data_IF_676932770112
#
_entry.id   IF_676932770112
#
_cell.length_a   1.000
_cell.length_b   1.000
_cell.length_c   1.000
_cell.angle_alpha   90.00
_cell.angle_beta   90.00
_cell.angle_gamma   90.00
#
_symmetry.space_group_name_H-M   'P 1'
#
loop_
_entity.id
_entity.type
_entity.pdbx_description
1 polymer ?
#
# COMPACT_ATOMS: atom_id res chain seq x y z
N UNK A 1 -11.19 15.35 -27.09
CA UNK A 1 -11.64 14.33 -26.53
C UNK A 1 -11.01 14.59 -25.07
N UNK A 2 -11.81 14.42 -23.37
CA UNK A 2 -11.16 14.86 -22.39
C UNK A 2 -10.45 13.38 -22.08
N UNK A 3 -9.92 13.79 -20.90
CA UNK A 3 -8.90 12.46 -20.44
C UNK A 3 -9.70 11.31 -19.89
N UNK A 4 -10.85 11.57 -19.09
CA UNK A 4 -12.39 10.70 -18.86
C UNK A 4 -12.09 9.68 -19.92
N UNK A 5 -12.83 9.97 -21.39
CA UNK A 5 -13.14 9.91 -22.48
C UNK A 5 -11.87 9.16 -22.85
N UNK A 6 -10.54 9.19 -22.83
CA UNK A 6 -9.99 8.64 -23.17
C UNK A 6 -9.44 7.48 -22.08
N UNK A 7 -9.20 7.90 -20.88
CA UNK A 7 -9.16 6.85 -20.09
C UNK A 7 -10.14 5.57 -20.05
N UNK A 8 -11.57 5.98 -20.37
CA UNK A 8 -12.60 4.80 -20.06
C UNK A 8 -12.80 3.94 -21.68
N UNK A 9 -12.31 4.84 -22.82
CA UNK A 9 -12.43 3.72 -24.12
C UNK A 9 -10.87 3.08 -23.62
N UNK A 10 -9.98 3.55 -23.11
CA UNK A 10 -8.68 2.22 -22.96
C UNK A 10 -9.17 1.12 -22.35
N UNK A 11 -9.93 1.47 -21.06
CA UNK A 11 -10.16 0.58 -20.00
C UNK A 11 -11.33 -0.71 -20.65
N UNK A 12 -12.18 -0.01 -21.61
CA UNK A 12 -13.48 -0.63 -22.23
C UNK A 12 -12.56 -1.57 -23.30
N UNK A 13 -11.63 -1.16 -24.14
CA UNK A 13 -11.02 -2.29 -24.77
C UNK A 13 -10.07 -3.27 -24.19
N UNK A 14 -9.50 -2.84 -23.17
CA UNK A 14 -8.79 -3.69 -22.06
C UNK A 14 -10.33 -4.95 -21.55
N UNK A 15 -10.98 -4.82 -21.14
CA UNK A 15 -11.99 -5.15 -20.32
C UNK A 15 -12.28 -6.71 -20.23
N UNK A 16 -12.06 -7.11 -21.54
CA UNK A 16 -11.70 -8.60 -22.37
C UNK A 16 -10.63 -9.47 -21.87
N UNK A 17 -9.68 -8.59 -21.78
CA UNK A 17 -8.05 -8.99 -21.16
C UNK A 17 -8.59 -9.15 -19.25
N UNK A 18 -8.27 -8.07 -18.75
CA UNK A 18 -8.52 -7.73 -17.19
C UNK A 18 -9.01 -7.86 -17.10
N UNK A 19 -10.33 -8.60 -16.90
CA UNK A 19 -12.07 -8.82 -16.83
C UNK A 19 -13.02 -8.00 -15.79
N UNK A 20 -11.90 -6.84 -15.26
CA UNK A 20 -12.77 -5.57 -14.72
C UNK A 20 -11.61 -4.77 -14.36
N UNK A 21 -11.94 -3.46 -14.67
CA UNK A 21 -10.95 -2.22 -14.13
C UNK A 21 -11.67 -1.25 -13.76
N UNK A 22 -11.30 -0.53 -12.63
CA UNK A 22 -11.42 0.67 -11.76
C UNK A 22 -10.05 1.54 -12.10
N UNK A 23 -10.46 2.84 -12.42
CA UNK A 23 -9.50 4.23 -12.73
C UNK A 23 -10.11 5.59 -11.95
N UNK A 24 -9.40 5.58 -10.67
CA UNK A 24 -9.68 6.75 -10.36
C UNK A 24 -8.49 8.23 -10.29
N UNK A 25 -8.77 9.33 -11.21
CA UNK A 25 -7.90 10.51 -11.16
C UNK A 25 -8.00 11.56 -10.29
N UNK A 26 -6.98 12.22 -9.44
CA UNK A 26 -7.50 13.70 -8.99
C UNK A 26 -6.49 14.38 -9.29
N UNK A 27 -6.91 15.71 -9.29
CA UNK A 27 -5.96 16.49 -9.61
C UNK A 27 -6.25 17.71 -8.77
N UNK A 28 -4.78 18.45 -8.09
CA UNK A 28 -5.32 19.04 -7.06
C UNK A 28 -7.03 19.30 -5.93
N UNK A 29 -6.86 18.08 -6.27
CA UNK A 29 -8.14 17.57 -5.13
C UNK A 29 -9.90 17.41 -5.59
N UNK A 30 -9.48 17.86 -7.08
CA UNK A 30 -10.45 17.66 -7.90
C UNK A 30 -10.30 16.11 -8.41
N UNK A 31 -11.75 15.04 -8.72
CA UNK A 31 -11.47 14.00 -9.32
C UNK A 31 -12.27 14.09 -10.99
N UNK A 32 -11.00 14.24 -11.60
CA UNK A 32 -10.82 14.14 -13.09
C UNK A 32 -11.00 12.90 -13.73
N UNK A 33 -10.84 11.71 -13.68
CA UNK A 33 -11.09 10.45 -13.75
C UNK A 33 -11.65 9.54 -12.84
N UNK A 34 -12.79 9.23 -13.38
CA UNK A 34 -13.81 8.02 -12.60
C UNK A 34 -14.33 6.97 -12.95
N UNK A 35 -13.45 5.91 -13.39
CA UNK A 35 -13.83 5.31 -14.85
C UNK A 35 -13.99 3.34 -14.48
N UNK A 36 -14.53 3.07 -15.02
CA UNK A 36 -14.67 1.82 -15.01
C UNK A 36 -15.17 1.01 -16.04
N UNK A 37 -14.46 -0.89 -16.36
CA UNK A 37 -14.99 -1.47 -17.15
C UNK A 37 -14.96 -2.90 -16.73
N UNK A 38 -15.79 -3.89 -17.55
CA UNK A 38 -15.89 -4.88 -17.19
C UNK A 38 -17.57 -5.57 -16.63
N UNK A 39 -17.56 -6.39 -16.44
CA UNK A 39 -19.21 -7.33 -15.87
C UNK A 39 -19.19 -7.17 -14.48
N UNK A 40 -20.07 -6.36 -13.72
CA UNK A 40 -20.49 -5.69 -12.78
C UNK A 40 -19.91 -5.39 -12.17
N UNK A 41 -18.29 -4.83 -12.52
CA UNK A 41 -17.84 -3.47 -11.83
C UNK A 41 -18.76 -2.21 -12.13
N UNK A 42 -18.52 -2.14 -10.49
CA UNK A 42 -19.23 -0.60 -10.63
C UNK A 42 -18.06 -0.05 -9.46
N UNK A 43 -18.10 1.82 -9.40
CA UNK A 43 -17.13 2.31 -8.41
C UNK A 43 -16.88 1.71 -7.39
N UNK A 44 -17.96 1.41 -6.42
CA UNK A 44 -17.78 0.70 -5.52
C UNK A 44 -17.42 -0.18 -4.89
N UNK A 45 -17.27 -1.24 -6.37
CA UNK A 45 -16.38 -3.11 -6.24
C UNK A 45 -14.68 -2.49 -5.51
N UNK A 46 -15.20 -3.16 -4.79
CA UNK A 46 -13.83 -3.57 -3.66
C UNK A 46 -12.95 -4.21 -4.13
N UNK A 47 -11.76 -4.44 -4.11
CA UNK A 47 -10.31 -4.90 -4.75
C UNK A 47 -9.69 -5.19 -3.52
N UNK A 48 -9.00 -6.70 -2.88
CA UNK A 48 -7.84 -6.95 -2.67
C UNK A 48 -6.92 -6.22 -3.52
N UNK A 49 -6.16 -5.38 -2.95
CA UNK A 49 -5.11 -4.74 -3.49
C UNK A 49 -3.73 -4.71 -3.56
N UNK A 50 -3.21 -5.50 -2.52
CA UNK A 50 -1.62 -6.43 -1.91
C UNK A 50 -1.12 -5.02 -1.76
N UNK A 51 0.04 -5.07 -2.19
CA UNK A 51 0.95 -3.75 -1.29
C UNK A 51 0.56 -2.84 -1.38
N UNK A 52 -0.15 -2.16 -2.52
CA UNK A 52 -0.77 -0.92 -2.67
C UNK A 52 -1.52 -0.61 -1.25
N UNK A 53 -2.24 -1.28 -0.47
CA UNK A 53 -2.12 -0.85 0.85
C UNK A 53 -1.31 -0.57 1.67
N UNK A 54 -0.02 -0.98 1.77
CA UNK A 54 0.70 -0.05 2.40
C UNK A 54 1.10 1.42 2.68
N UNK A 55 0.68 2.19 1.09
CA UNK A 55 0.57 3.89 1.36
C UNK A 55 -1.02 3.93 2.40
N UNK A 56 -1.96 3.05 2.57
CA UNK A 56 -3.07 3.45 3.54
C UNK A 56 -2.18 3.46 4.89
N UNK A 57 -1.68 2.53 5.17
CA UNK A 57 -0.68 2.15 6.19
C UNK A 57 -0.09 3.72 6.60
N UNK A 58 1.20 3.89 5.78
CA UNK A 58 1.66 5.00 5.19
C UNK A 58 1.31 6.04 6.26
N UNK A 59 -0.18 6.54 5.54
CA UNK A 59 -1.05 7.51 5.62
C UNK A 59 -1.19 8.03 7.26
N UNK A 60 -1.69 6.84 7.75
CA UNK A 60 -2.16 6.66 9.07
C UNK A 60 -0.87 7.02 10.02
N UNK A 61 0.23 6.21 9.61
CA UNK A 61 1.49 6.53 10.78
C UNK A 61 2.12 8.30 10.22
N UNK A 62 1.61 8.83 8.89
CA UNK A 62 2.46 10.12 9.06
C UNK A 62 1.26 11.31 9.51
N UNK A 63 0.33 10.88 9.54
CA UNK A 63 -1.08 11.63 9.71
C UNK A 63 -0.77 11.91 11.58
N UNK A 64 -0.34 10.27 12.15
CA UNK A 64 -0.36 10.50 13.64
C UNK A 64 1.08 10.89 14.35
N UNK A 65 2.08 10.91 13.23
CA UNK A 65 3.04 11.93 13.28
C UNK A 65 3.05 13.84 12.97
N UNK A 66 2.31 14.03 12.55
CA UNK A 66 2.39 15.00 11.92
C UNK A 66 1.39 16.04 13.17
N UNK A 67 0.14 14.61 13.39
CA UNK A 67 -0.53 15.42 15.00
C UNK A 67 0.18 15.30 16.18
N UNK A 68 1.67 14.99 16.02
CA UNK A 68 2.67 14.93 17.08
C UNK A 68 2.04 13.78 18.05
N UNK A 69 1.12 12.76 17.36
CA UNK A 69 1.11 11.23 18.63
C UNK A 69 2.42 10.34 18.07
N UNK A 70 3.04 10.36 17.16
CA UNK A 70 4.39 9.43 16.60
C UNK A 70 5.26 10.19 16.64
N UNK A 71 6.71 9.86 16.25
CA UNK A 71 7.95 10.51 16.03
C UNK A 71 8.11 9.85 14.99
N UNK A 72 8.91 10.64 13.88
CA UNK A 72 10.02 9.48 12.80
C UNK A 72 11.53 8.54 13.51
N UNK A 73 11.54 9.83 14.44
CA UNK A 73 13.20 9.64 15.12
C UNK A 73 12.99 9.09 16.50
N UNK A 74 11.97 8.77 17.26
CA UNK A 74 11.99 8.66 18.82
C UNK A 74 12.15 7.10 18.58
N UNK A 75 13.02 6.34 19.21
CA UNK A 75 12.99 4.59 19.33
C UNK A 75 11.71 4.31 19.90
N UNK A 76 11.41 3.18 19.08
CA UNK A 76 10.16 2.41 18.94
C UNK A 76 9.91 1.88 20.97
N UNK A 77 11.19 1.37 21.13
CA UNK A 77 10.94 0.93 22.89
C UNK A 77 10.22 2.00 23.69
N UNK A 78 10.26 3.15 23.71
CA UNK A 78 10.01 4.04 24.77
C UNK A 78 8.25 3.55 24.08
N UNK A 79 7.47 3.28 23.68
CA UNK A 79 6.11 3.03 23.35
C UNK A 79 5.97 1.72 23.33
N UNK A 80 6.89 0.83 22.86
CA UNK A 80 6.72 -1.03 22.77
C UNK A 80 7.83 -1.44 23.71
N UNK A 81 8.05 -1.45 24.80
CA UNK A 81 9.60 -1.87 25.44
C UNK A 81 10.37 -3.15 24.92
N UNK A 82 9.26 -4.24 24.97
CA UNK A 82 9.50 -5.54 24.37
C UNK A 82 10.36 -5.90 23.07
N UNK A 83 10.23 -4.58 22.11
CA UNK A 83 10.58 -4.17 20.81
C UNK A 83 12.43 -4.29 20.67
N UNK A 84 13.08 -4.04 21.96
CA UNK A 84 14.15 -3.95 22.47
C UNK A 84 15.10 -5.12 22.11
N UNK A 85 14.58 -6.16 22.54
CA UNK A 85 15.28 -7.64 22.25
C UNK A 85 16.10 -7.22 21.36
N UNK A 86 17.35 -7.98 21.50
CA UNK A 86 18.37 -8.38 20.15
C UNK A 86 18.93 -7.37 19.65
N UNK A 87 19.04 -6.13 20.52
CA UNK A 87 19.74 -5.08 19.99
C UNK A 87 19.10 -3.92 18.92
N UNK A 88 17.80 -4.07 19.43
CA UNK A 88 16.72 -2.88 18.61
C UNK A 88 16.42 -1.77 19.05
N UNK A 89 16.78 -1.74 20.33
CA UNK A 89 16.71 -0.38 21.09
C UNK A 89 16.78 0.65 20.35
N UNK A 90 17.39 0.92 19.29
CA UNK A 90 17.53 2.04 18.16
C UNK A 90 16.88 2.13 17.88
N UNK A 91 15.50 1.13 17.19
CA UNK A 91 14.92 1.27 16.19
C UNK A 91 13.62 2.31 16.23
N UNK A 92 13.56 2.99 15.31
CA UNK A 92 12.54 3.95 15.07
C UNK A 92 11.40 3.80 14.05
N UNK A 93 10.68 4.49 14.02
CA UNK A 93 9.39 4.59 12.91
C UNK A 93 10.11 4.63 11.90
N UNK A 94 10.83 5.63 11.65
CA UNK A 94 11.97 6.08 10.10
C UNK A 94 12.34 4.76 9.64
N UNK A 95 12.98 3.67 10.39
CA UNK A 95 13.50 2.37 10.05
C UNK A 95 12.20 1.64 9.60
N UNK A 96 11.03 1.52 10.17
CA UNK A 96 9.89 1.08 9.97
C UNK A 96 9.58 1.67 8.58
N UNK A 97 9.21 2.88 8.49
CA UNK A 97 9.18 3.09 6.54
C UNK A 97 9.77 3.15 6.10
N UNK A 98 11.26 3.12 6.05
CA UNK A 98 12.05 2.82 5.55
C UNK A 98 12.09 1.34 4.73
N UNK A 99 11.91 0.55 5.36
CA UNK A 99 12.10 -0.95 5.07
C UNK A 99 13.66 -1.37 5.70
N UNK A 100 14.03 -0.47 6.84
CA UNK A 100 15.59 -0.84 6.98
C UNK A 100 15.69 -1.16 8.44
N UNK A 101 14.38 -1.45 9.33
CA UNK A 101 14.28 -2.07 10.55
C UNK A 101 14.96 -3.60 10.95
N UNK A 102 15.44 -4.10 9.88
CA UNK A 102 16.33 -5.26 9.67
C UNK A 102 15.00 -6.87 9.96
N UNK A 103 13.81 -6.26 10.20
CA UNK A 103 12.58 -7.88 10.29
C UNK A 103 12.09 -8.21 9.10
N UNK A 104 12.24 -8.22 7.90
CA UNK A 104 11.76 -8.15 7.06
C UNK A 104 10.63 -9.73 6.64
N UNK A 105 11.26 -10.80 7.54
CA UNK A 105 10.97 -12.13 7.38
C UNK A 105 9.73 -12.49 8.67
N UNK A 106 8.76 -12.77 8.20
CA UNK A 106 7.78 -13.42 9.14
C UNK A 106 8.53 -14.80 9.93
N UNK A 107 8.24 -14.68 11.33
CA UNK A 107 8.79 -15.81 12.09
C UNK A 107 8.28 -17.52 11.58
N UNK A 108 9.13 -18.26 11.40
CA UNK A 108 9.00 -19.94 11.26
C UNK A 108 7.51 -20.42 11.83
N UNK A 109 7.03 -21.03 10.20
CA UNK A 109 5.36 -21.51 11.48
C UNK A 109 4.53 -20.45 11.62
N UNK A 110 4.73 -19.53 10.61
CA UNK A 110 3.64 -17.97 11.07
C UNK A 110 2.68 -18.56 9.87
N UNK A 111 1.28 -18.43 10.58
CA UNK A 111 -0.19 -18.97 9.84
C UNK A 111 -0.47 -17.48 9.67
N UNK A 112 -1.79 -16.85 9.01
CA UNK A 112 -2.64 -15.89 9.10
C UNK A 112 -3.28 -15.77 10.89
N UNK A 113 -3.01 -14.92 11.61
CA UNK A 113 -3.32 -14.88 12.73
C UNK A 113 -3.67 -13.46 13.25
N UNK A 114 -3.96 -13.13 14.35
CA UNK A 114 -4.21 -11.51 14.90
C UNK A 114 -3.00 -11.06 14.75
N UNK A 115 -3.17 -10.04 14.43
CA UNK A 115 -2.17 -8.52 13.91
C UNK A 115 -0.92 -8.70 15.28
N UNK A 116 -1.55 -8.73 16.40
CA UNK A 116 -0.98 -8.39 17.93
C UNK A 116 -0.32 -9.66 18.18
N UNK A 117 -0.48 -10.69 17.73
CA UNK A 117 0.21 -12.26 17.77
C UNK A 117 1.60 -12.27 17.39
N UNK A 118 1.75 -11.99 15.85
CA UNK A 118 2.29 -11.66 14.88
C UNK A 118 3.47 -10.62 15.36
N UNK A 119 3.17 -9.50 16.00
CA UNK A 119 3.96 -8.09 16.63
C UNK A 119 4.56 -8.72 18.01
N UNK A 120 3.92 -9.35 18.58
CA UNK A 120 4.84 -10.09 19.71
C UNK A 120 6.20 -11.24 19.41
N UNK A 121 6.09 -11.98 18.25
CA UNK A 121 6.70 -12.94 17.56
C UNK A 121 7.82 -11.76 16.96
N UNK A 122 7.62 -10.76 16.51
CA UNK A 122 8.37 -10.28 15.57
C UNK A 122 9.24 -9.48 16.57
N UNK A 123 9.07 -8.63 17.97
CA UNK A 123 9.46 -8.21 19.03
C UNK A 123 10.81 -8.99 19.63
N UNK A 124 10.43 -10.16 19.38
CA UNK A 124 11.07 -11.53 19.69
C UNK A 124 11.79 -11.97 18.97
N UNK A 125 11.77 -11.34 17.40
CA UNK A 125 12.59 -12.13 17.02
C UNK A 125 14.10 -11.05 16.68
N UNK A 126 15.20 -11.85 16.39
CA UNK A 126 16.81 -11.14 16.36
C UNK A 126 16.53 -9.94 14.65
N UNK A 127 17.25 -9.37 14.38
CA UNK A 127 17.15 -8.76 13.29
C UNK A 127 17.96 -8.82 12.57
N UNK A 128 17.96 -9.17 10.84
CA UNK A 128 19.06 -9.45 9.95
C UNK A 128 19.63 -8.77 10.01
N UNK A 129 19.69 -7.34 10.37
CA UNK A 129 21.08 -6.09 10.66
C UNK A 129 20.43 -5.34 11.55
N UNK A 130 21.75 -4.60 11.81
CA UNK A 130 21.02 -3.43 12.85
C UNK A 130 20.39 -2.41 12.24
N UNK A 131 19.26 -1.94 12.81
CA UNK A 131 17.95 -0.96 12.50
C UNK A 131 18.85 0.04 11.87
N UNK A 132 18.58 0.54 10.49
CA UNK A 132 18.75 1.59 9.36
C UNK A 132 20.51 1.59 8.69
N UNK A 133 21.07 0.57 8.97
CA UNK A 133 22.18 0.10 8.03
C UNK A 133 22.19 -0.22 6.97
N UNK A 134 21.10 -1.36 6.55
CA UNK A 134 20.67 -1.92 5.00
C UNK A 134 19.29 -1.99 4.71
N UNK A 135 18.65 -2.12 3.84
CA UNK A 135 17.26 -2.25 3.36
C UNK A 135 17.09 -3.64 2.49
N UNK A 136 15.77 -4.23 2.81
CA UNK A 136 15.02 -4.91 2.05
C UNK A 136 13.93 -4.75 2.12
N UNK A 137 12.78 -5.15 1.14
CA UNK A 137 11.30 -4.77 0.99
C UNK A 137 10.60 -5.83 2.25
N UNK A 138 10.23 -5.28 3.30
CA UNK A 138 9.26 -6.04 4.43
C UNK A 138 7.80 -6.04 3.80
N UNK A 139 7.31 -7.15 3.20
CA UNK A 139 6.60 -7.43 2.51
C UNK A 139 5.11 -7.40 3.54
N UNK A 140 5.27 -8.30 4.67
CA UNK A 140 4.39 -8.36 5.78
C UNK A 140 4.29 -7.56 6.91
N UNK A 141 5.84 -7.87 7.14
CA UNK A 141 6.22 -7.43 8.60
C UNK A 141 6.13 -6.00 8.36
N UNK A 142 6.11 -5.01 7.64
CA UNK A 142 5.32 -3.63 7.06
C UNK A 142 4.26 -3.52 8.11
N UNK A 143 3.14 -3.73 7.95
CA UNK A 143 1.81 -3.78 8.50
C UNK A 143 1.57 -4.23 9.70
N UNK A 144 2.61 -5.00 9.88
CA UNK A 144 2.70 -5.52 11.21
C UNK A 144 3.43 -4.92 12.45
N UNK A 145 4.08 -4.21 12.07
CA UNK A 145 4.98 -3.25 12.55
C UNK A 145 4.30 -1.79 12.70
N UNK A 146 3.96 -1.36 11.51
CA UNK A 146 3.18 -0.34 11.57
C UNK A 146 2.26 -0.35 12.58
N UNK A 147 0.80 -1.03 12.37
CA UNK A 147 -0.37 -1.40 13.00
C UNK A 147 0.02 -1.83 14.80
N UNK A 148 1.20 -2.18 15.03
CA UNK A 148 1.70 -2.21 16.17
C UNK A 148 1.74 -1.13 17.24
N UNK A 149 2.76 -0.29 16.34
CA UNK A 149 3.19 0.74 16.74
C UNK A 149 1.92 1.95 16.66
N UNK A 150 1.24 1.65 16.19
CA UNK A 150 -0.07 2.83 16.12
C UNK A 150 -0.92 2.31 16.99
N UNK A 151 -1.10 0.96 17.46
CA UNK A 151 -1.46 0.12 18.54
C UNK A 151 -1.46 0.50 19.86
N UNK A 152 0.05 0.76 20.04
CA UNK A 152 0.46 1.16 20.94
C UNK A 152 0.52 2.72 21.48
N UNK A 153 0.45 3.72 20.49
CA UNK A 153 0.86 5.06 20.50
C UNK A 153 -0.98 5.23 20.55
N UNK A 154 -1.60 4.79 20.41
CA UNK A 154 -3.40 5.27 20.69
C UNK A 154 -4.16 4.40 21.35
N UNK A 155 -3.95 3.41 21.57
CA UNK A 155 -4.75 2.35 22.24
C UNK A 155 -5.75 1.51 21.19
N UNK A 156 -5.45 1.55 20.03
CA UNK A 156 -6.88 1.19 18.57
C UNK A 156 -6.29 0.48 18.34
N UNK A 157 -6.70 0.07 17.67
CA UNK A 157 -6.30 -0.72 15.99
C UNK A 157 -6.09 -0.01 14.96
N UNK A 158 -5.29 -0.35 14.03
CA UNK A 158 -4.90 0.62 13.07
C UNK A 158 -6.27 1.15 11.53
N UNK A 159 -7.17 -0.42 12.12
CA UNK A 159 -8.35 -0.21 11.25
C UNK A 159 -9.44 1.17 11.73
N UNK A 160 -9.31 1.40 12.73
CA UNK A 160 -10.22 2.16 13.69
C UNK A 160 -9.50 3.37 13.18
N UNK A 161 -8.27 4.03 13.68
CA UNK A 161 -7.27 5.06 13.20
C UNK A 161 -7.59 5.31 11.27
N UNK A 162 -7.32 4.79 10.88
CA UNK A 162 -7.71 4.68 9.15
C UNK A 162 -9.10 5.20 9.01
N UNK A 163 -9.98 4.50 9.67
CA UNK A 163 -11.51 4.69 9.77
C UNK A 163 -11.80 6.79 10.14
N UNK A 164 -11.51 6.85 10.79
CA UNK A 164 -10.86 8.02 11.84
C UNK A 164 -10.31 9.20 10.22
N UNK A 165 -9.46 8.58 10.01
CA UNK A 165 -8.66 9.20 8.68
C UNK A 165 -8.98 9.88 7.64
N UNK A 166 -10.28 8.71 7.46
CA UNK A 166 -10.90 8.56 5.92
C UNK A 166 -12.38 9.10 6.37
N UNK A 167 -12.88 9.53 7.55
CA UNK A 167 -14.34 9.63 7.77
C UNK A 167 -14.27 11.33 6.88
N UNK A 168 -13.63 12.33 7.18
CA UNK A 168 -13.59 13.59 6.78
C UNK A 168 -13.32 13.64 5.21
N UNK A 169 -13.08 12.40 4.74
CA UNK A 169 -13.17 12.23 2.92
C UNK A 169 -14.39 12.18 2.96
N UNK A 170 -15.45 11.20 3.38
CA UNK A 170 -16.26 10.55 2.99
C UNK A 170 -15.92 9.31 2.25
N UNK A 171 -14.87 8.46 2.84
CA UNK A 171 -14.33 7.12 1.69
C UNK A 171 -14.22 6.09 2.81
N UNK A 172 -14.58 6.15 4.22
CA UNK A 172 -14.29 5.42 5.32
C UNK A 172 -15.29 3.82 4.85
N UNK A 173 -15.71 4.03 3.66
CA UNK A 173 -16.05 2.81 3.07
C UNK A 173 -15.40 2.29 1.92
N UNK A 174 -14.51 2.81 1.30
CA UNK A 174 -13.60 2.49 0.23
C UNK A 174 -12.30 2.19 0.46
N UNK A 175 -11.92 1.77 1.81
CA UNK A 175 -10.15 1.21 1.82
C UNK A 175 -10.50 0.86 3.51
N UNK A 176 -10.09 -0.68 3.42
CA UNK A 176 -10.18 -1.49 4.64
C UNK A 176 -8.83 -2.40 4.57
N UNK A 177 -8.19 -2.46 6.18
CA UNK A 177 -7.46 -3.74 6.04
C UNK A 177 -8.21 -4.22 7.08
N UNK A 178 -8.85 -4.79 7.32
CA UNK A 178 -9.89 -5.90 7.30
C UNK A 178 -11.20 -5.79 7.34
N UNK A 179 -11.79 -6.56 6.65
CA UNK A 179 -12.86 -6.22 5.36
C UNK A 179 -14.15 -6.50 6.35
N UNK A 180 -15.08 -5.42 6.43
CA UNK A 180 -16.52 -5.86 7.04
C UNK A 180 -17.33 -6.68 6.56
N UNK A 181 -17.88 -7.63 7.65
CA UNK A 181 -18.63 -8.43 7.30
C UNK A 181 -19.91 -7.97 6.18
N UNK A 182 -20.86 -6.75 6.76
CA UNK A 182 -21.61 -6.13 5.72
C UNK A 182 -21.23 -5.33 4.25
N UNK A 183 -19.95 -5.73 4.09
CA UNK A 183 -18.97 -5.04 2.63
C UNK A 183 -18.99 -5.94 1.71
N UNK A 184 -19.37 -7.44 2.32
CA UNK A 184 -18.48 -8.65 1.25
C UNK A 184 -19.33 -8.79 0.25
N UNK A 185 -20.58 -8.21 -0.07
CA UNK A 185 -21.36 -8.19 -1.12
C UNK A 185 -20.54 -7.16 -2.22
N UNK A 186 -19.57 -6.77 -1.94
CA UNK A 186 -18.52 -5.28 -2.98
C UNK A 186 -17.30 -6.33 -3.72
N UNK A 187 -17.30 -7.39 -2.79
CA UNK A 187 -15.87 -8.21 -2.96
C UNK A 187 -16.09 -8.29 -4.17
N UNK A 188 -15.07 -7.51 -5.10
CA UNK A 188 -14.51 -8.85 -6.28
C UNK A 188 -13.82 -10.18 -6.21
N UNK A 189 -14.24 -11.10 -7.42
CA UNK A 189 -14.20 -12.28 -6.98
C UNK A 189 -12.74 -12.04 -7.94
N UNK A 190 -11.73 -12.04 -7.56
CA UNK A 190 -9.95 -12.14 -8.39
C UNK A 190 -9.84 -13.47 -9.26
N UNK A 191 -9.28 -13.42 -10.53
CA UNK A 191 -9.07 -14.20 -11.03
C UNK A 191 -7.95 -14.24 -11.81
N UNK A 192 -6.54 -15.55 -11.71
CA UNK A 192 -5.33 -15.91 -12.04
C UNK A 192 -5.46 -15.92 -13.60
N UNK A 193 -4.53 -15.61 -14.23
CA UNK A 193 -4.36 -15.64 -15.29
C UNK A 193 -4.13 -17.65 -16.19
N UNK A 194 -5.00 -17.96 -17.02
CA UNK A 194 -4.20 -18.99 -17.09
C UNK A 194 -2.62 -19.77 -17.28
N UNK A 195 -1.93 -20.73 -16.41
CA UNK A 195 -0.41 -20.52 -16.79
C UNK A 195 0.03 -19.64 -15.81
N UNK A 196 -0.50 -19.30 -14.81
CA UNK A 196 0.59 -18.04 -14.27
C UNK A 196 0.62 -19.07 -12.95
N UNK A 197 0.30 -20.34 -12.63
CA UNK A 197 1.44 -20.97 -11.74
C UNK A 197 2.95 -21.15 -11.79
N UNK A 198 3.86 -21.01 -12.77
CA UNK A 198 5.00 -21.25 -13.07
C UNK A 198 5.30 -19.72 -12.48
N UNK A 199 4.35 -18.68 -12.80
CA UNK A 199 4.92 -17.65 -11.70
C UNK A 199 4.98 -17.37 -10.93
N UNK A 200 3.60 -17.35 -10.31
CA UNK A 200 3.45 -17.61 -9.25
C UNK A 200 4.78 -18.61 -8.10
N UNK A 201 4.46 -19.59 -9.11
CA UNK A 201 5.85 -20.62 -8.36
C UNK A 201 7.58 -19.45 -7.91
N UNK A 202 7.54 -18.84 -8.97
CA UNK A 202 9.05 -18.26 -8.96
C UNK A 202 8.92 -17.42 -8.49
N UNK A 203 7.90 -16.12 -8.10
CA UNK A 203 7.42 -14.99 -7.53
C UNK A 203 7.73 -15.76 -5.85
N UNK A 204 6.82 -17.29 -5.79
CA UNK A 204 7.29 -17.89 -4.39
C UNK A 204 8.60 -17.97 -3.62
N UNK A 205 9.18 -18.40 -4.43
CA UNK A 205 10.60 -18.82 -4.39
C UNK A 205 11.67 -17.57 -3.81
N UNK A 206 11.50 -16.51 -4.96
CA UNK A 206 12.10 -15.48 -4.43
C UNK A 206 11.49 -14.60 -3.10
N UNK A 207 10.39 -14.47 -2.56
CA UNK A 207 9.94 -14.54 -1.37
C UNK A 207 9.84 -15.38 -0.07
N UNK A 208 10.49 -16.88 -0.26
CA UNK A 208 10.49 -17.41 0.64
C UNK A 208 11.02 -17.73 2.18
N UNK A 209 11.90 -16.69 2.01
CA UNK A 209 12.47 -16.61 3.05
C UNK A 209 11.83 -15.27 3.92
N UNK A 210 10.86 -14.79 3.49
CA UNK A 210 10.58 -13.21 4.00
C UNK A 210 8.73 -13.39 4.36
N UNK A 211 8.24 -14.29 3.30
CA UNK A 211 6.94 -14.38 3.38
C UNK A 211 6.69 -15.85 3.16
N UNK A 212 5.90 -16.78 4.25
CA UNK A 212 5.78 -18.05 4.05
C UNK A 212 5.22 -18.54 2.74
N UNK A 213 5.19 -19.66 2.02
CA UNK A 213 4.28 -19.82 1.09
C UNK A 213 2.65 -20.09 1.34
N UNK A 214 2.14 -20.52 2.56
CA UNK A 214 1.02 -20.51 2.70
C UNK A 214 0.58 -18.73 3.45
N UNK A 215 1.33 -17.86 3.37
CA UNK A 215 1.02 -16.56 3.49
C UNK A 215 0.83 -15.95 1.95
N UNK A 216 1.48 -16.17 1.22
CA UNK A 216 1.35 -15.30 0.01
C UNK A 216 0.17 -15.54 -0.82
N UNK A 217 -0.27 -14.03 -1.53
CA UNK A 217 -1.76 -13.76 -2.03
C UNK A 217 -1.71 -14.60 -3.34
N UNK A 218 -2.89 -15.26 -2.97
CA UNK A 218 -3.35 -16.13 -4.48
C UNK A 218 -4.51 -15.43 -4.41
N UNK A 219 -5.46 -15.97 -5.89
CA UNK A 219 -6.99 -15.51 -5.83
C UNK A 219 -8.07 -17.12 -5.09
N UNK A 220 -7.53 -18.06 -4.88
CA UNK A 220 -8.02 -19.21 -3.83
C UNK A 220 -8.01 -18.66 -2.77
N UNK A 221 -6.97 -17.55 -1.82
CA UNK A 221 -6.99 -17.47 -0.89
C UNK A 221 -7.37 -15.96 -0.57
N UNK A 222 -7.11 -14.84 -1.27
CA UNK A 222 -8.00 -13.41 -1.11
C UNK A 222 -9.35 -13.12 -2.05
N UNK A 223 -9.86 -14.22 -2.24
CA UNK A 223 -11.10 -14.55 -2.53
C UNK A 223 -11.91 -15.21 -1.22
N UNK A 224 -11.91 -15.22 -0.06
CA UNK A 224 -12.07 -15.47 0.90
C UNK A 224 -12.11 -14.53 1.74
N UNK A 225 -13.51 -14.26 2.06
CA UNK A 225 -14.05 -13.19 2.81
C UNK A 225 -13.48 -13.39 4.74
N UNK A 226 -13.55 -14.53 4.77
CA UNK A 226 -13.35 -14.97 6.26
C UNK A 226 -11.80 -14.75 6.46
N UNK A 227 -10.98 -14.58 5.54
CA UNK A 227 -9.53 -14.31 5.58
C UNK A 227 -9.22 -12.76 5.61
N UNK A 228 -10.19 -12.08 4.91
CA UNK A 228 -9.95 -10.83 4.32
C UNK A 228 -10.63 -9.52 5.65
N UNK A 229 -11.25 -10.85 6.76
CA UNK A 229 -11.67 -10.19 7.77
C UNK A 229 -10.60 -9.95 9.07
N UNK A 230 -9.26 -10.62 8.81
CA UNK A 230 -8.23 -10.63 9.72
C UNK A 230 -7.69 -9.31 9.27
N UNK A 231 -7.35 -8.16 10.18
CA UNK A 231 -6.39 -7.03 10.06
C UNK A 231 -5.33 -7.54 9.49
N UNK A 232 -4.95 -6.63 8.59
CA UNK A 232 -3.84 -7.01 7.35
C UNK A 232 -3.68 -5.58 7.17
N UNK A 233 -2.64 -4.49 7.66
CA UNK A 233 -2.20 -3.56 7.54
C UNK A 233 -1.07 -3.45 6.22
N UNK A 234 -0.01 -4.45 5.50
CA UNK A 234 0.65 -5.08 4.35
C UNK A 234 -0.28 -4.73 3.24
N UNK A 235 -1.58 -4.69 3.60
CA UNK A 235 -2.27 -5.35 2.50
C UNK A 235 -3.57 -4.03 2.50
N UNK A 236 -4.40 -4.07 1.81
CA UNK A 236 -5.73 -3.36 1.83
C UNK A 236 -6.87 -4.07 1.00
N UNK A 237 -7.87 -3.99 1.26
CA UNK A 237 -9.42 -4.02 0.10
C UNK A 237 -9.87 -2.78 0.18
N UNK A 238 -9.74 -2.11 -1.42
CA UNK A 238 -9.87 -1.07 -1.38
C UNK A 238 -10.79 -0.57 -3.18
N UNK A 239 -11.32 0.43 -3.02
CA UNK A 239 -11.61 1.05 -4.54
C UNK A 239 -10.61 2.28 -4.84
N UNK A 240 -10.63 1.65 -6.48
CA UNK A 240 -10.11 3.07 -7.33
C UNK A 240 -9.87 4.67 -6.28
N UNK A 241 -10.95 4.96 -6.64
CA UNK A 241 -11.82 5.97 -5.55
C UNK A 241 -10.55 6.24 -4.38
N UNK A 242 -11.01 5.71 -3.92
CA UNK A 242 -10.78 5.42 -2.19
C UNK A 242 -9.58 5.64 -1.73
N UNK A 243 -8.28 4.93 -2.15
CA UNK A 243 -7.14 5.47 -2.31
C UNK A 243 -6.67 6.45 -3.49
N UNK A 244 -6.87 6.74 -4.14
CA UNK A 244 -6.58 7.85 -5.01
C UNK A 244 -7.04 8.95 -4.01
N UNK A 245 -8.25 9.26 -3.85
CA UNK A 245 -8.49 10.25 -2.64
C UNK A 245 -7.91 10.31 -1.39
N UNK A 246 -7.83 9.35 -1.02
CA UNK A 246 -6.71 9.26 0.08
C UNK A 246 -5.34 10.13 -0.27
N UNK A 247 -4.64 9.99 -0.85
CA UNK A 247 -3.66 10.45 -1.50
C UNK A 247 -3.57 11.99 -2.22
N UNK A 248 -4.93 12.09 -2.70
CA UNK A 248 -4.98 13.52 -2.81
C UNK A 248 -5.25 14.40 -1.49
N UNK A 249 -5.70 14.03 -0.71
CA UNK A 249 -5.96 14.59 0.59
C UNK A 249 -4.37 14.64 1.45
N UNK A 250 -3.29 13.61 1.36
CA UNK A 250 -2.36 13.71 1.54
C UNK A 250 -1.09 14.64 1.55
N UNK A 251 -1.30 14.61 -0.22
CA UNK A 251 -0.43 15.55 -0.84
C UNK A 251 -1.03 17.22 -1.03
N UNK A 252 -2.55 17.72 -1.05
CA UNK A 252 -2.93 18.50 -1.07
C UNK A 252 -4.67 18.55 -0.13
N UNK A 253 -5.15 19.55 -1.12
CA UNK A 253 -6.44 19.82 -0.25
C UNK A 253 -7.94 18.96 -0.99
N UNK A 254 -8.45 18.22 -0.38
CA UNK A 254 -9.90 17.55 -0.97
C UNK A 254 -11.38 18.08 -0.36
N UNK A 255 -11.89 18.65 -1.47
CA UNK A 255 -13.51 19.23 -0.47
C UNK A 255 -13.50 19.64 0.80
N UNK A 256 -11.98 20.97 1.29
CA UNK A 256 -11.90 21.31 2.04
C UNK A 256 -11.25 20.59 3.03
N UNK A 257 -11.06 19.32 2.86
CA UNK A 257 -10.07 18.80 4.07
C UNK A 257 -8.34 18.21 3.63
N UNK A 258 -7.58 18.45 3.90
CA UNK A 258 -6.20 18.10 4.10
C UNK A 258 -5.75 17.25 5.49
N UNK A 259 -5.17 16.64 5.36
CA UNK A 259 -4.59 15.21 6.46
C UNK A 259 -3.38 15.45 7.05
N UNK A 260 -2.40 16.70 6.14
CA UNK A 260 -1.02 16.52 7.27
C UNK A 260 -1.01 18.51 6.52
N UNK A 261 -0.55 18.96 7.42
CA UNK A 261 0.03 20.32 7.33
C UNK A 261 0.81 20.87 5.90
N UNK A 262 0.63 21.42 5.35
CA UNK A 262 1.76 21.66 3.92
C UNK A 262 3.29 21.83 4.32
N UNK A 263 3.61 21.55 5.29
CA UNK A 263 4.98 22.17 5.66
C UNK A 263 5.02 20.46 6.12
N UNK A 264 4.64 19.61 6.40
CA UNK A 264 4.97 17.83 6.62
C UNK A 264 5.00 17.24 5.00
N UNK A 265 4.71 17.65 4.37
CA UNK A 265 4.16 16.82 2.61
C UNK A 265 5.88 16.51 2.20
N UNK A 266 6.40 17.88 2.16
CA UNK A 266 8.08 17.41 1.65
C UNK A 266 8.54 16.28 2.20
N UNK A 267 8.48 16.62 3.69
CA UNK A 267 9.11 15.54 4.77
C UNK A 267 8.81 14.05 4.58
N UNK A 268 7.48 13.92 4.09
CA UNK A 268 6.61 12.28 3.95
C UNK A 268 7.23 12.01 2.87
N UNK A 269 7.45 12.91 1.81
CA UNK A 269 7.08 12.58 -0.08
C UNK A 269 8.61 12.60 -0.43
N UNK A 270 9.34 13.33 0.20
CA UNK A 270 10.88 13.24 0.05
C UNK A 270 12.01 11.95 0.03
N UNK A 271 13.51 12.24 -0.64
CA UNK A 271 13.63 10.76 -0.15
C UNK A 271 14.43 10.71 1.12
N UNK A 272 14.16 9.74 1.56
CA UNK A 272 14.20 9.32 3.18
C UNK A 272 15.60 7.63 3.62
N UNK A 273 15.46 7.22 2.28
CA UNK A 273 16.58 5.61 1.75
C UNK A 273 16.48 6.41 0.36
N UNK A 274 18.25 6.03 0.26
CA UNK A 274 18.62 5.37 -1.16
C UNK A 274 19.49 4.70 -0.55
N UNK A 275 19.26 3.38 -1.11
CA UNK A 275 19.86 1.38 -0.75
C UNK A 275 19.76 0.86 -2.38
N UNK A 276 20.49 -0.30 -2.30
CA UNK A 276 20.17 -1.79 -2.22
C UNK A 276 19.64 -2.33 -1.90
N UNK A 277 18.21 -2.92 -2.31
CA UNK A 277 17.78 -4.27 -1.70
C UNK A 277 18.26 -5.11 -1.44
N UNK A 278 18.91 -5.76 -0.01
CA UNK A 278 19.46 -6.82 -0.19
C UNK A 278 19.04 -8.40 -0.18
N UNK A 279 17.59 -8.59 -0.75
CA UNK A 279 16.95 -9.79 -0.88
C UNK A 279 17.31 -9.63 -2.58
N UNK A 280 16.57 -8.35 -2.99
CA UNK A 280 16.01 -8.46 -4.57
C UNK A 280 16.98 -7.55 -5.48
N UNK A 281 17.97 -7.41 -4.90
CA UNK A 281 19.53 -6.60 -5.71
C UNK A 281 18.99 -5.71 -6.77
N UNK A 282 17.82 -4.93 -6.20
CA UNK A 282 16.99 -3.32 -7.19
C UNK A 282 17.66 -2.75 -6.83
N UNK A 283 17.98 -1.08 -7.21
CA UNK A 283 17.96 0.35 -6.57
C UNK A 283 16.64 0.45 -5.83
N UNK A 284 16.98 1.25 -4.75
CA UNK A 284 15.62 1.42 -4.12
C UNK A 284 14.96 3.36 -3.42
N UNK A 285 14.45 3.99 -3.86
CA UNK A 285 14.50 5.42 -3.27
C UNK A 285 12.92 5.35 -2.41
N UNK A 286 13.04 5.48 -1.45
CA UNK A 286 12.20 5.45 -0.25
C UNK A 286 11.87 6.66 0.12
N UNK A 287 10.56 7.26 0.37
CA UNK A 287 9.93 8.28 1.03
C UNK A 287 9.80 7.72 2.69
N UNK A 288 9.14 8.66 3.14
CA UNK A 288 8.68 7.56 4.26
C UNK A 288 7.26 6.73 4.94
N UNK A 289 6.94 5.64 4.01
CA UNK A 289 6.37 5.00 3.91
C UNK A 289 5.80 4.91 2.24
N UNK A 290 6.76 4.97 1.69
CA UNK A 290 6.25 5.32 0.30
C UNK A 290 7.72 4.97 -0.84
N UNK A 291 7.05 3.81 -1.96
CA UNK A 291 8.41 4.06 -2.79
C UNK A 291 8.13 5.89 -3.68
N UNK A 292 9.29 5.94 -4.29
CA UNK A 292 9.65 7.15 -4.92
C UNK A 292 9.98 6.60 -6.32
N UNK A 293 9.13 7.09 -7.30
CA UNK A 293 8.65 6.72 -8.68
C UNK A 293 7.68 5.92 -9.12
N UNK A 294 7.10 6.11 -10.66
CA UNK A 294 5.96 5.63 -10.97
C UNK A 294 6.38 4.14 -11.63
N UNK A 295 5.02 3.22 -11.32
CA UNK A 295 5.41 1.80 -11.98
C UNK A 295 5.65 2.08 -13.49
N UNK A 296 6.76 1.53 -14.12
CA UNK A 296 7.02 1.48 -15.05
C UNK A 296 8.39 2.92 -15.57
N UNK A 297 8.56 3.06 -14.39
CA UNK A 297 9.56 4.64 -14.35
C UNK A 297 10.30 4.47 -13.24
N UNK A 298 11.41 4.84 -13.22
CA UNK A 298 12.39 4.91 -12.33
C UNK A 298 12.16 6.21 -11.36
N UNK A 299 13.29 6.27 -10.06
CA UNK A 299 12.68 7.37 -9.52
C UNK A 299 13.40 8.56 -10.30
N UNK A 300 14.62 8.64 -10.46
CA UNK A 300 15.04 9.79 -11.69
C UNK A 300 14.10 10.49 -12.46
N UNK A 301 13.54 9.50 -12.90
CA UNK A 301 12.32 9.73 -14.24
C UNK A 301 11.14 10.15 -13.61
N UNK A 302 10.83 9.77 -11.91
CA UNK A 302 9.65 10.72 -11.37
C UNK A 302 9.91 10.50 -10.71
N UNK A 303 10.93 11.93 -9.91
CA UNK A 303 11.48 11.96 -8.30
C UNK A 303 10.46 12.85 -7.39
N UNK A 304 9.24 12.88 -7.80
CA UNK A 304 7.88 13.42 -7.51
C UNK A 304 6.83 13.16 -7.14
N UNK A 305 7.08 11.44 -7.54
CA UNK A 305 6.10 10.76 -7.61
C UNK A 305 5.68 9.60 -6.75
N UNK A 306 5.14 9.49 -5.22
CA UNK A 306 5.58 8.51 -4.69
C UNK A 306 4.04 7.59 -4.47
N UNK A 307 4.31 6.07 -4.25
CA UNK A 307 3.07 5.17 -4.29
C UNK A 307 3.88 3.98 -4.06
N UNK A 308 2.65 2.45 -4.35
CA UNK A 308 2.71 1.24 -4.24
C UNK A 308 2.04 0.90 -5.20
N UNK A 309 2.96 0.02 -6.26
CA UNK A 309 2.34 -0.78 -6.72
C UNK A 309 1.81 -2.53 -5.67
N UNK A 310 0.92 -2.93 -5.90
CA UNK A 310 0.26 -4.47 -5.57
C UNK A 310 0.76 -5.39 -6.43
N UNK A 311 0.81 -6.38 -5.69
CA UNK A 311 0.67 -8.12 -6.69
C UNK A 311 -0.83 -8.40 -7.07
N UNK A 312 -0.54 -8.59 -8.24
CA UNK A 312 -2.01 -8.61 -9.32
C UNK A 312 -2.26 -7.36 -10.14
N UNK A 313 -1.33 -6.75 -10.04
CA UNK A 313 -1.17 -5.48 -10.96
C UNK A 313 -1.97 -4.18 -10.32
N UNK A 314 -2.50 -4.15 -9.57
CA UNK A 314 -2.99 -2.83 -8.39
C UNK A 314 -2.26 -1.90 -8.24
N UNK A 315 -2.20 -0.79 -8.22
CA UNK A 315 -1.59 0.41 -8.51
C UNK A 315 -1.85 1.99 -7.54
N UNK A 316 -1.11 2.86 -6.96
CA UNK A 316 -2.04 4.28 -6.63
C UNK A 316 -0.35 4.93 -6.24
N UNK A 317 -0.45 5.71 -6.98
CA UNK A 317 0.41 6.76 -6.63
C UNK A 317 -0.21 7.87 -6.90
N UNK A 318 1.05 9.20 -6.25
CA UNK A 318 0.96 10.64 -5.72
C UNK A 318 1.76 11.46 -6.51
N UNK A 319 1.80 12.24 -7.67
CA UNK A 319 2.84 13.28 -8.04
C UNK A 319 2.48 15.00 -7.59
N UNK A 320 3.60 14.82 -6.49
CA UNK A 320 3.61 16.20 -5.73
C UNK A 320 3.54 17.59 -6.35
N UNK A 321 4.31 17.70 -7.64
CA UNK A 321 4.62 18.58 -8.33
C UNK A 321 3.56 18.91 -9.25
N UNK A 322 2.45 17.77 -9.76
CA UNK A 322 1.41 18.41 -10.54
C UNK A 322 0.10 18.34 -9.52
N UNK A 323 0.22 17.99 -8.32
CA UNK A 323 -1.00 17.45 -7.31
C UNK A 323 -2.34 16.14 -8.29
N UNK A 324 -1.27 15.37 -9.04
CA UNK A 324 -2.31 14.63 -9.62
C UNK A 324 -1.82 13.55 -8.61
N UNK A 325 -3.06 12.87 -8.29
CA UNK A 325 -3.59 11.03 -8.09
C UNK A 325 -3.92 10.25 -9.12
N UNK A 326 -3.26 8.84 -8.89
CA UNK A 326 -4.06 8.01 -9.51
C UNK A 326 -3.92 6.55 -9.09
N UNK A 327 -5.05 5.95 -9.24
CA UNK A 327 -5.06 4.20 -8.88
C UNK A 327 -5.82 4.06 -10.12
N UNK A 328 -5.83 2.67 -9.81
CA UNK A 328 -5.84 1.40 -10.79
C UNK A 328 -6.21 0.12 -10.03
N UNK A 329 -7.50 -0.34 -10.11
CA UNK A 329 -7.47 -2.18 -9.62
C UNK A 329 -8.61 -2.79 -10.69
N UNK A 330 -8.06 -3.70 -10.50
CA UNK A 330 -8.42 -4.61 -11.41
C UNK A 330 -9.15 -6.47 -11.26
N UNK A 331 -9.42 -7.38 -11.89
CA UNK A 331 -10.34 -8.34 -11.32
C UNK A 331 -9.43 -9.45 -11.83
N UNK A 332 -8.20 -8.82 -13.02
CA UNK A 332 -7.38 -9.95 -13.08
C UNK A 332 -6.01 -10.36 -12.28
N UNK A 333 -6.06 -11.10 -11.72
CA UNK A 333 -4.86 -11.33 -10.53
C UNK A 333 -3.64 -11.76 -11.01
N UNK A 334 -2.83 -11.19 -11.57
CA UNK A 334 -1.92 -11.92 -12.50
C UNK A 334 -0.24 -11.10 -12.01
N UNK A 335 0.61 -11.82 -11.32
CA UNK A 335 1.64 -11.79 -10.29
C UNK A 335 2.58 -11.07 -11.79
N UNK A 336 2.79 -11.44 -12.78
CA UNK A 336 3.73 -10.63 -13.69
C UNK A 336 3.45 -9.35 -14.62
N UNK A 337 1.55 -9.05 -14.19
CA UNK A 337 1.25 -8.48 -15.02
C UNK A 337 0.77 -6.84 -14.73
N UNK A 338 1.18 -5.85 -14.83
CA UNK A 338 1.50 -4.68 -14.88
C UNK A 338 0.87 -3.41 -15.78
N UNK A 339 1.18 -4.29 -17.22
CA UNK A 339 1.13 -3.78 -18.21
C UNK A 339 -0.15 -2.37 -18.52
N UNK A 340 -1.25 -2.91 -18.40
CA UNK A 340 -2.24 -2.02 -18.04
C UNK A 340 -2.32 -1.31 -17.40
N UNK A 341 -1.60 -0.72 -16.20
CA UNK A 341 -1.18 0.17 -14.62
C UNK A 341 -0.35 0.64 -15.42
N UNK A 342 0.66 0.22 -15.93
CA UNK A 342 1.92 1.35 -16.74
C UNK A 342 1.69 1.67 -17.58
N UNK A 343 0.57 1.31 -18.95
CA UNK A 343 0.05 2.39 -19.92
C UNK A 343 -1.04 3.35 -19.68
N UNK A 344 -1.97 2.68 -18.57
CA UNK A 344 -2.80 3.82 -18.01
C UNK A 344 -1.97 4.88 -17.15
N UNK A 345 -1.91 4.72 -16.38
CA UNK A 345 -0.56 5.51 -15.74
C UNK A 345 0.26 6.22 -16.58
N UNK A 346 0.68 6.02 -17.79
CA UNK A 346 1.33 6.74 -18.39
C UNK A 346 0.46 7.48 -19.42
N UNK A 347 -0.70 7.17 -19.88
CA UNK A 347 -1.70 8.09 -20.25
C UNK A 347 -1.37 9.33 -19.77
N UNK A 348 -2.41 9.15 -17.89
CA UNK A 348 -2.91 9.80 -17.05
C UNK A 348 -1.15 11.33 -17.10
N UNK A 349 0.13 10.15 -16.50
CA UNK A 349 0.83 11.02 -16.51
C UNK A 349 0.91 11.69 -17.77
N UNK A 350 1.05 11.56 -18.46
CA UNK A 350 1.34 12.42 -19.93
C UNK A 350 0.69 13.73 -20.56
N UNK A 351 -0.94 13.52 -19.69
CA UNK A 351 -1.92 14.17 -20.04
C UNK A 351 -1.63 15.70 -18.82
N UNK A 352 -1.17 15.08 -17.55
CA UNK A 352 -1.61 15.83 -16.49
C UNK A 352 -0.07 16.46 -15.64
N UNK A 353 1.10 15.84 -15.35
CA UNK A 353 2.67 15.42 -15.15
C UNK A 353 3.19 16.12 -16.10
#
# INVERSE_FOLDING_TARGET
MDLQDQVQRRIDELAGTELGLQVAVYRQGELVVDAVAGDGVTPETLYFAASTGKGASATVANVLVDRGVLDYDRPIVEIWPEFGAHGKDTATLRHVLTHSVGLPALPPGTTRKTLSEQADRLAATEPWWEPGTKMTYHAETFGVLVGEIVRRATGRTISDVLREVLNPLGIEENVFFALPGNQRHRLAQLVEPEGAEETFAMLAGMFEQVVPRAMQPRAAVVNRPELLAIEDASSAILTARGIAKLYAALIGEVDGVRLVRPEAVPVITGPALVAQDELLGNPATLALGYSIGRLGSSADESPATIGWPGMGGSVAWADTRSGVTFALTRTLFDPSGSASAIEIGNLVAKALC
#
